data_IF_074630666604
#
_entry.id   IF_074630666604
#
_cell.length_a   1.000
_cell.length_b   1.000
_cell.length_c   1.000
_cell.angle_alpha   90.00
_cell.angle_beta   90.00
_cell.angle_gamma   90.00
#
_symmetry.space_group_name_H-M   'P 1'
#
loop_
_entity.id
_entity.type
_entity.pdbx_description
1 polymer ?
#
# COMPACT_ATOMS: atom_id res chain seq x y z
N UNK A 1 19.43 -50.39 0.48
CA UNK A 1 20.13 -49.13 1.10
C UNK A 1 19.25 -48.29 0.29
N UNK A 2 18.13 -48.14 0.72
CA UNK A 2 17.28 -46.45 0.83
C UNK A 2 17.59 -45.30 1.50
N UNK A 3 17.92 -44.22 1.04
CA UNK A 3 17.97 -42.98 1.93
C UNK A 3 16.74 -42.52 1.47
N UNK A 4 15.94 -42.08 1.68
CA UNK A 4 14.56 -41.41 1.53
C UNK A 4 14.84 -39.70 1.92
N UNK A 5 15.28 -39.07 1.01
CA UNK A 5 15.48 -37.65 1.16
C UNK A 5 14.78 -36.50 1.64
N UNK A 6 14.56 -36.39 3.08
CA UNK A 6 13.26 -35.24 3.67
C UNK A 6 13.59 -34.16 3.48
N UNK A 7 12.91 -34.00 2.07
CA UNK A 7 12.98 -32.51 1.69
C UNK A 7 12.00 -31.59 2.76
N UNK A 8 12.58 -30.66 3.15
CA UNK A 8 11.66 -30.03 4.33
C UNK A 8 10.47 -29.00 3.52
N UNK A 9 9.11 -30.18 3.64
CA UNK A 9 7.79 -29.20 3.34
C UNK A 9 7.33 -28.45 4.26
N UNK A 10 8.06 -27.19 4.08
CA UNK A 10 7.68 -25.73 4.75
C UNK A 10 5.84 -25.59 4.48
N UNK A 11 5.24 -26.44 5.73
CA UNK A 11 4.25 -26.34 5.67
C UNK A 11 3.42 -24.63 5.65
N UNK A 12 3.56 -24.35 4.25
CA UNK A 12 2.66 -23.12 4.37
C UNK A 12 1.55 -23.00 5.30
N UNK A 13 1.33 -22.63 6.36
CA UNK A 13 -0.09 -22.15 6.66
C UNK A 13 -0.77 -21.61 6.18
N UNK A 14 -1.96 -22.28 5.48
CA UNK A 14 -3.15 -21.27 5.14
C UNK A 14 -3.20 -20.40 6.30
N UNK A 15 -3.34 -19.37 6.33
CA UNK A 15 -3.95 -18.18 7.29
C UNK A 15 -5.28 -17.71 6.62
N UNK A 16 -6.25 -19.15 6.84
CA UNK A 16 -7.91 -18.44 7.01
C UNK A 16 -7.87 -18.11 8.59
N UNK A 17 -7.62 -16.85 8.39
CA UNK A 17 -8.10 -15.97 9.69
C UNK A 17 -8.60 -14.91 9.40
N UNK A 18 -10.22 -15.73 10.44
CA UNK A 18 -11.14 -15.03 10.35
C UNK A 18 -10.43 -13.53 11.51
N UNK A 19 -10.13 -12.84 11.21
CA UNK A 19 -9.39 -11.78 11.79
C UNK A 19 -10.97 -10.42 11.92
N UNK A 20 -11.62 -10.98 12.62
CA UNK A 20 -12.74 -10.64 13.38
C UNK A 20 -12.58 -9.59 14.96
N UNK A 21 -12.18 -8.58 14.49
CA UNK A 21 -12.48 -7.41 16.10
C UNK A 21 -10.89 -7.71 16.88
N UNK A 22 -9.81 -6.98 16.89
CA UNK A 22 -9.31 -5.71 17.37
C UNK A 22 -8.95 -4.72 16.59
N UNK A 23 -9.55 -4.07 15.81
CA UNK A 23 -9.29 -2.84 15.21
C UNK A 23 -8.62 -1.79 14.70
N UNK A 24 -7.65 -2.27 15.56
CA UNK A 24 -6.46 -1.32 15.56
C UNK A 24 -5.03 -1.59 14.88
N UNK A 25 -5.17 -2.86 14.47
CA UNK A 25 -3.63 -3.55 13.90
C UNK A 25 -3.96 -3.44 12.64
N UNK A 26 -2.57 -3.59 12.14
CA UNK A 26 -2.31 -3.82 10.76
C UNK A 26 -1.28 -4.45 9.98
N UNK A 27 -1.35 -5.02 8.91
CA UNK A 27 -0.23 -5.89 8.74
C UNK A 27 0.57 -5.50 8.04
N UNK A 28 2.47 -4.96 8.15
CA UNK A 28 2.99 -4.28 7.80
C UNK A 28 4.04 -5.76 7.38
N UNK A 29 4.74 -5.76 6.55
CA UNK A 29 5.97 -6.98 6.00
C UNK A 29 7.11 -5.67 6.48
N UNK A 30 8.05 -6.09 6.98
CA UNK A 30 9.50 -5.63 7.30
C UNK A 30 10.43 -6.24 6.57
N UNK A 31 11.09 -5.63 5.63
CA UNK A 31 11.26 -6.73 4.24
C UNK A 31 13.27 -6.23 4.08
N UNK A 32 13.74 -7.69 3.94
CA UNK A 32 15.00 -7.67 3.54
C UNK A 32 15.14 -7.80 2.31
N UNK A 33 15.32 -7.61 1.10
CA UNK A 33 15.68 -8.12 -0.12
C UNK A 33 17.49 -7.98 -0.40
N UNK A 34 17.79 -7.69 0.12
CA UNK A 34 19.46 -7.38 0.10
C UNK A 34 20.05 -8.79 0.21
N UNK A 35 21.16 -8.85 -0.18
CA UNK A 35 22.27 -9.96 0.05
C UNK A 35 23.06 -9.87 1.72
N UNK A 36 22.60 -8.91 2.31
CA UNK A 36 23.33 -8.92 3.86
C UNK A 36 22.04 -8.42 4.40
N UNK A 37 23.01 -8.85 6.54
CA UNK A 37 22.04 -8.71 7.01
C UNK A 37 21.47 -7.50 7.70
N UNK A 38 20.26 -6.76 7.46
CA UNK A 38 19.94 -5.61 8.30
C UNK A 38 19.36 -5.76 9.72
N UNK A 39 19.53 -4.79 10.39
CA UNK A 39 19.80 -4.27 11.71
C UNK A 39 18.44 -3.02 11.32
N UNK A 40 17.42 -3.09 12.04
CA UNK A 40 16.47 -1.88 12.50
C UNK A 40 15.91 -2.10 14.11
N UNK A 41 15.73 -0.71 14.72
CA UNK A 41 15.15 -1.21 15.78
C UNK A 41 14.00 -0.10 15.32
N UNK A 42 12.14 -0.78 15.60
CA UNK A 42 10.81 -0.46 15.54
C UNK A 42 10.18 -0.46 17.11
N UNK A 43 9.66 0.60 17.15
CA UNK A 43 9.24 1.04 18.85
C UNK A 43 10.03 0.14 20.00
N UNK A 44 11.29 0.45 20.07
CA UNK A 44 11.50 -0.10 20.96
C UNK A 44 12.43 -1.20 20.62
N UNK A 45 11.69 -2.07 19.39
CA UNK A 45 12.37 -3.96 19.36
C UNK A 45 13.18 -3.64 18.10
N UNK A 46 14.26 -4.56 18.70
CA UNK A 46 15.08 -4.28 17.37
C UNK A 46 15.08 -5.82 16.54
N UNK A 47 14.95 -5.68 15.20
CA UNK A 47 14.79 -6.41 14.79
C UNK A 47 16.43 -6.42 13.74
N UNK A 48 16.62 -8.42 13.35
CA UNK A 48 17.95 -8.71 12.79
C UNK A 48 17.29 -9.47 11.32
N UNK A 49 17.27 -8.70 10.30
CA UNK A 49 16.87 -9.83 9.30
C UNK A 49 18.07 -10.23 8.20
N UNK A 50 18.02 -11.26 8.13
CA UNK A 50 18.51 -12.09 7.54
C UNK A 50 18.94 -11.48 6.14
N UNK A 51 19.70 -11.59 5.00
CA UNK A 51 19.30 -11.77 3.61
C UNK A 51 18.29 -12.41 2.90
N UNK A 52 17.21 -11.67 2.24
CA UNK A 52 16.87 -12.16 1.10
C UNK A 52 15.46 -12.61 2.06
N UNK A 53 14.99 -12.39 3.55
CA UNK A 53 13.99 -12.44 4.49
C UNK A 53 13.05 -11.49 4.68
N UNK A 54 12.21 -11.50 5.53
CA UNK A 54 11.25 -10.70 5.83
C UNK A 54 10.54 -10.89 7.19
N UNK A 55 9.87 -9.95 7.45
CA UNK A 55 9.19 -10.60 8.70
C UNK A 55 7.51 -9.91 8.78
N UNK A 56 6.80 -10.51 9.36
CA UNK A 56 5.32 -9.81 9.66
C UNK A 56 4.86 -9.56 10.76
N UNK A 57 4.36 -7.71 10.69
CA UNK A 57 4.44 -7.04 11.60
C UNK A 57 2.64 -6.81 11.57
N UNK A 58 2.30 -6.89 13.22
CA UNK A 58 1.46 -6.38 13.20
C UNK A 58 1.01 -5.15 14.13
N UNK A 59 1.20 -3.97 13.29
CA UNK A 59 1.62 -2.36 13.55
C UNK A 59 0.32 -1.86 14.23
N UNK A 60 0.46 -1.29 15.54
CA UNK A 60 -1.11 -0.48 15.72
C UNK A 60 -1.10 0.40 15.18
N UNK A 61 -2.60 1.48 15.02
CA UNK A 61 -2.90 2.98 15.13
C UNK A 61 -1.99 3.72 16.11
N UNK A 62 -1.55 4.97 15.30
CA UNK A 62 -0.95 5.60 15.83
C UNK A 62 0.31 6.21 15.32
N UNK A 63 1.49 6.66 15.84
CA UNK A 63 2.79 7.27 16.05
C UNK A 63 3.84 6.20 15.89
N UNK A 64 4.45 5.84 15.71
CA UNK A 64 5.61 4.92 15.41
C UNK A 64 6.96 5.42 15.21
N UNK A 65 8.03 5.32 15.63
CA UNK A 65 9.96 5.50 15.67
C UNK A 65 10.02 3.85 14.77
N UNK A 66 11.04 4.21 13.59
CA UNK A 66 12.00 3.03 13.31
C UNK A 66 13.40 3.92 12.83
N UNK A 67 14.29 3.29 13.79
CA UNK A 67 15.99 3.98 13.82
C UNK A 67 16.87 2.85 12.87
N UNK A 68 17.42 3.51 11.90
CA UNK A 68 18.06 2.27 10.87
C UNK A 68 19.13 2.18 11.73
N UNK A 69 19.73 1.68 10.50
CA UNK A 69 21.85 0.72 11.28
C UNK A 69 22.70 2.22 10.89
N UNK A 70 22.37 3.16 10.40
CA UNK A 70 23.14 4.23 10.26
C UNK A 70 22.59 5.36 11.29
N UNK A 71 21.97 5.43 12.34
CA UNK A 71 21.25 6.08 12.79
C UNK A 71 20.31 7.20 12.68
N UNK A 72 20.12 7.36 11.54
CA UNK A 72 18.14 7.75 11.19
C UNK A 72 17.66 7.50 11.59
N UNK A 73 16.50 7.81 12.30
CA UNK A 73 15.11 7.90 12.55
C UNK A 73 14.23 8.21 11.63
N UNK A 74 12.97 7.16 11.83
CA UNK A 74 12.00 7.85 10.59
C UNK A 74 10.51 7.54 11.52
N UNK A 75 9.86 8.42 11.65
CA UNK A 75 9.25 8.82 12.76
C UNK A 75 7.40 8.34 11.62
N UNK A 76 6.54 7.83 11.86
CA UNK A 76 5.43 7.94 10.76
C UNK A 76 4.48 7.31 11.56
N UNK A 77 2.87 7.50 11.25
CA UNK A 77 2.01 7.75 11.28
C UNK A 77 1.11 6.84 10.48
N UNK A 78 0.61 5.51 11.46
CA UNK A 78 -0.61 4.76 11.21
C UNK A 78 -1.92 5.43 11.58
N UNK A 79 -2.76 5.15 10.53
CA UNK A 79 -4.30 5.63 10.13
C UNK A 79 -5.45 4.32 10.20
N UNK A 80 -6.41 4.59 10.70
CA UNK A 80 -7.64 3.71 11.19
C UNK A 80 -7.88 3.07 9.81
N UNK A 81 -7.93 3.35 8.49
CA UNK A 81 -8.42 3.03 7.12
C UNK A 81 -7.15 2.31 6.94
N UNK A 82 -5.97 2.26 7.20
CA UNK A 82 -4.94 1.63 7.10
C UNK A 82 -5.05 0.23 6.62
N UNK A 83 -4.65 -0.21 5.19
CA UNK A 83 -4.61 -1.80 4.71
C UNK A 83 -3.12 -2.94 5.23
N UNK A 84 -2.55 -1.93 5.90
CA UNK A 84 -0.75 -1.94 5.61
C UNK A 84 0.15 -1.44 5.07
N UNK A 85 0.94 -1.93 4.41
CA UNK A 85 2.39 -1.55 3.46
C UNK A 85 3.61 -2.75 3.85
N UNK A 86 4.51 -2.27 3.46
CA UNK A 86 5.99 -2.58 3.49
C UNK A 86 6.42 -1.76 3.83
N UNK A 87 7.56 -2.10 5.29
CA UNK A 87 8.99 -1.05 5.54
C UNK A 87 10.28 -2.07 4.85
N UNK A 88 10.71 -0.86 4.16
CA UNK A 88 12.27 -1.06 3.74
C UNK A 88 13.13 -0.31 4.10
N UNK A 89 13.63 -0.96 4.88
CA UNK A 89 14.77 -0.14 5.42
C UNK A 89 16.53 -0.09 4.44
N UNK A 90 16.10 -0.90 3.61
CA UNK A 90 17.09 -1.25 2.34
C UNK A 90 17.34 0.25 1.74
N UNK A 91 15.81 0.48 1.57
CA UNK A 91 15.45 1.68 0.09
C UNK A 91 15.66 0.76 -1.26
N UNK A 92 15.69 -0.58 -0.96
CA UNK A 92 15.48 -1.42 -2.37
C UNK A 92 13.72 -1.06 -3.19
N UNK A 93 14.36 -0.98 -4.59
CA UNK A 93 13.02 -0.69 -5.45
C UNK A 93 11.98 -1.80 -5.28
N UNK A 94 10.65 -1.72 -5.29
CA UNK A 94 9.68 -2.81 -5.86
C UNK A 94 9.23 -2.08 -7.01
N UNK A 95 8.54 -3.15 -7.36
CA UNK A 95 7.77 -3.55 -9.18
C UNK A 95 6.68 -3.68 -8.45
N UNK A 96 5.71 -3.54 -9.26
CA UNK A 96 4.30 -3.72 -9.57
C UNK A 96 4.00 -4.27 -10.88
N UNK A 97 3.30 -5.51 -11.04
CA UNK A 97 2.87 -5.91 -12.27
C UNK A 97 1.36 -6.26 -12.14
N UNK A 98 0.87 -6.44 -13.32
CA UNK A 98 -0.74 -6.67 -13.27
C UNK A 98 -0.93 -8.02 -13.86
N UNK A 99 -1.80 -8.44 -13.18
CA UNK A 99 -2.46 -9.95 -13.70
C UNK A 99 -3.81 -9.98 -14.03
N UNK A 100 -3.90 -10.27 -15.82
CA UNK A 100 -5.31 -10.27 -15.92
C UNK A 100 -5.81 -12.31 -16.09
N UNK A 101 -7.10 -11.54 -15.20
CA UNK A 101 -7.99 -12.43 -14.93
C UNK A 101 -9.39 -12.85 -16.10
N UNK A 102 -9.71 -13.61 -16.51
CA UNK A 102 -10.68 -13.57 -17.13
C UNK A 102 -11.46 -15.69 -17.00
N UNK A 103 -12.56 -15.22 -16.21
CA UNK A 103 -13.89 -15.98 -16.18
C UNK A 103 -13.89 -17.15 -16.98
N UNK A 104 -13.91 -18.38 -16.55
CA UNK A 104 -14.42 -19.49 -18.09
C UNK A 104 -15.61 -19.17 -18.73
N UNK A 105 -16.70 -18.18 -18.53
CA UNK A 105 -17.60 -18.17 -19.10
C UNK A 105 -17.46 -17.61 -19.72
N UNK A 106 -16.09 -16.47 -20.26
CA UNK A 106 -16.12 -15.74 -21.50
C UNK A 106 -15.41 -16.25 -22.32
N UNK A 107 -14.43 -15.41 -23.50
CA UNK A 107 -13.93 -15.57 -23.89
C UNK A 107 -13.40 -14.14 -24.62
N UNK A 108 -12.25 -13.24 -24.27
CA UNK A 108 -12.09 -12.10 -24.65
C UNK A 108 -10.92 -12.12 -25.59
N UNK A 109 -10.02 -11.87 -26.28
CA UNK A 109 -9.02 -11.44 -27.02
C UNK A 109 -8.29 -9.80 -26.58
N UNK A 110 -7.30 -10.16 -25.47
CA UNK A 110 -6.67 -9.47 -24.97
C UNK A 110 -5.33 -8.66 -25.91
N UNK A 111 -5.53 -7.66 -26.35
CA UNK A 111 -4.18 -6.85 -26.40
C UNK A 111 -3.43 -6.86 -26.13
N UNK A 112 -1.79 -7.31 -26.08
CA UNK A 112 -0.55 -7.21 -25.32
C UNK A 112 -0.34 -5.24 -25.14
N UNK A 113 -0.29 -4.83 -24.32
CA UNK A 113 0.10 -3.78 -24.30
C UNK A 113 1.88 -3.08 -24.65
N UNK A 114 1.55 -2.46 -25.55
CA UNK A 114 2.83 -2.16 -26.30
C UNK A 114 3.95 -1.23 -25.44
N UNK A 115 4.68 -1.97 -24.33
CA UNK A 115 5.98 -1.54 -23.47
C UNK A 115 5.18 -1.06 -21.99
N UNK A 116 4.87 -1.51 -21.24
CA UNK A 116 4.52 -1.01 -19.91
C UNK A 116 5.55 -1.03 -18.89
N UNK A 117 6.37 0.14 -19.12
CA UNK A 117 7.43 0.28 -17.91
C UNK A 117 6.52 0.19 -16.76
N UNK A 118 6.81 -0.94 -15.60
CA UNK A 118 6.44 -1.41 -14.98
C UNK A 118 6.59 -0.24 -13.54
N UNK A 119 5.62 0.07 -12.72
CA UNK A 119 6.06 1.20 -11.53
C UNK A 119 7.29 0.90 -10.68
N UNK A 120 7.63 1.27 -10.20
CA UNK A 120 8.75 1.07 -8.91
C UNK A 120 8.85 2.11 -8.14
N UNK A 121 8.63 1.82 -6.73
CA UNK A 121 9.06 2.11 -5.39
C UNK A 121 9.89 1.92 -4.87
N UNK A 122 10.46 2.99 -4.07
CA UNK A 122 11.42 2.73 -3.50
C UNK A 122 11.55 3.42 -1.59
N UNK A 123 10.55 4.10 -1.59
CA UNK A 123 10.01 4.49 -0.53
C UNK A 123 10.74 3.59 1.04
N UNK A 124 10.81 3.86 1.95
CA UNK A 124 10.80 3.83 3.12
C UNK A 124 9.18 2.89 3.85
N UNK A 125 8.61 3.47 3.67
CA UNK A 125 6.98 2.88 3.64
C UNK A 125 6.28 3.14 2.58
N UNK A 126 5.80 1.80 1.57
CA UNK A 126 5.48 1.43 0.82
C UNK A 126 3.90 1.16 1.19
N UNK A 127 2.48 2.55 0.96
CA UNK A 127 1.59 1.81 1.64
C UNK A 127 0.71 1.69 0.48
N UNK A 128 -0.32 0.80 1.32
CA UNK A 128 -0.69 -0.16 0.38
C UNK A 128 -1.91 0.28 0.01
N UNK A 129 -2.65 1.34 0.93
CA UNK A 129 -3.65 2.07 0.95
C UNK A 129 -3.72 3.01 -0.89
N UNK A 130 -2.21 3.21 -0.69
CA UNK A 130 -2.14 4.40 -1.77
C UNK A 130 -2.09 3.90 -3.38
N UNK A 131 -1.25 2.66 -2.88
CA UNK A 131 -0.52 1.90 -4.00
C UNK A 131 -1.65 0.70 -4.47
N UNK A 132 -2.40 0.72 -3.53
CA UNK A 132 -3.41 -0.09 -3.79
C UNK A 132 -2.91 -1.76 -4.71
N UNK A 133 -2.23 -2.63 -4.50
CA UNK A 133 -1.97 -4.12 -4.38
C UNK A 133 -2.77 -5.08 -3.67
N UNK A 134 -3.06 -5.98 -4.67
CA UNK A 134 -3.97 -6.57 -4.25
C UNK A 134 -3.25 -8.09 -3.61
N UNK A 135 -1.90 -8.58 -4.25
CA UNK A 135 -1.14 -9.64 -4.13
C UNK A 135 0.05 -8.67 -3.47
N UNK A 136 0.45 -9.88 -2.15
CA UNK A 136 1.38 -8.79 -1.33
C UNK A 136 2.67 -9.51 -1.90
N UNK A 137 3.75 -9.29 -1.15
CA UNK A 137 5.13 -9.77 -1.81
C UNK A 137 5.13 -11.55 -1.00
N UNK A 138 5.60 -12.05 -2.12
CA UNK A 138 5.37 -13.12 -1.82
C UNK A 138 4.44 -14.37 -2.12
N UNK A 139 3.36 -13.47 -1.90
CA UNK A 139 1.99 -14.57 -2.07
C UNK A 139 2.01 -14.58 -3.70
N UNK A 140 1.16 -16.10 -4.24
CA UNK A 140 1.54 -16.79 -5.33
C UNK A 140 0.31 -16.03 -6.16
N UNK A 141 0.30 -15.30 -7.26
CA UNK A 141 -0.39 -15.49 -8.08
C UNK A 141 -0.69 -16.49 -9.47
N UNK A 142 -1.98 -17.23 -9.11
CA UNK A 142 -2.44 -18.33 -9.82
C UNK A 142 -3.30 -18.32 -10.48
N UNK A 143 -4.06 -18.81 -11.50
CA UNK A 143 -5.36 -18.79 -11.99
C UNK A 143 -6.14 -19.79 -10.83
N UNK A 144 -5.99 -20.30 -10.09
CA UNK A 144 -6.51 -20.74 -8.49
C UNK A 144 -6.99 -19.46 -7.15
N UNK A 145 -5.93 -18.74 -7.52
CA UNK A 145 -5.96 -17.52 -6.32
C UNK A 145 -6.56 -16.72 -6.32
N UNK A 146 -6.77 -16.17 -7.92
CA UNK A 146 -7.75 -15.03 -8.73
C UNK A 146 -9.01 -14.65 -8.18
N UNK A 147 -10.12 -16.11 -8.78
CA UNK A 147 -11.11 -15.94 -8.57
C UNK A 147 -11.70 -16.01 -6.89
N UNK A 148 -10.60 -16.49 -6.27
CA UNK A 148 -11.02 -16.61 -4.72
C UNK A 148 -11.17 -14.90 -4.19
N UNK A 149 -10.28 -13.88 -5.25
CA UNK A 149 -10.60 -12.32 -4.40
C UNK A 149 -11.58 -12.01 -5.00
N UNK A 150 -12.27 -11.81 -6.20
CA UNK A 150 -13.61 -11.62 -6.99
C UNK A 150 -15.04 -12.08 -6.31
N UNK A 151 -16.09 -11.29 -6.88
CA UNK A 151 -17.33 -12.02 -6.75
C UNK A 151 -17.64 -12.98 -8.03
N UNK A 152 -18.21 -14.03 -7.62
CA UNK A 152 -18.79 -15.34 -8.50
C UNK A 152 -19.22 -14.19 -10.17
N UNK A 153 -19.76 -13.37 -10.18
CA UNK A 153 -20.09 -12.37 -11.16
C UNK A 153 -19.12 -11.61 -12.20
N UNK A 154 -17.85 -11.88 -11.53
CA UNK A 154 -16.73 -10.93 -12.18
C UNK A 154 -16.66 -11.77 -13.21
N UNK A 155 -16.24 -11.32 -14.81
CA UNK A 155 -15.86 -12.36 -15.84
C UNK A 155 -14.73 -11.55 -16.04
N UNK A 156 -14.31 -10.42 -15.74
CA UNK A 156 -12.82 -9.58 -16.13
C UNK A 156 -12.54 -8.64 -15.07
N UNK A 157 -10.84 -9.18 -14.60
CA UNK A 157 -10.43 -7.96 -14.09
C UNK A 157 -9.21 -8.43 -13.71
N UNK A 158 -8.49 -6.98 -13.69
CA UNK A 158 -7.08 -6.99 -13.64
C UNK A 158 -5.69 -6.66 -12.37
N UNK A 159 -5.76 -8.02 -11.69
CA UNK A 159 -5.07 -7.63 -10.35
C UNK A 159 -3.87 -7.05 -10.56
N UNK A 160 -3.36 -6.49 -9.24
CA UNK A 160 -2.23 -6.18 -8.76
C UNK A 160 -1.21 -6.69 -7.98
N UNK A 161 0.11 -7.11 -8.41
CA UNK A 161 1.22 -7.42 -7.50
C UNK A 161 1.94 -6.82 -6.95
N UNK A 162 2.40 -6.61 -6.05
CA UNK A 162 3.67 -5.96 -5.59
C UNK A 162 4.97 -7.40 -5.49
N UNK A 163 5.98 -6.58 -5.82
CA UNK A 163 7.30 -7.83 -6.24
C UNK A 163 8.46 -6.88 -5.00
N UNK A 164 8.55 -7.96 -4.26
CA UNK A 164 10.40 -7.64 -3.72
C UNK A 164 11.27 -7.83 -4.64
N UNK A 165 12.58 -7.48 -4.56
CA UNK A 165 13.15 -7.50 -5.49
C UNK A 165 14.03 -9.11 -5.40
N UNK A 166 13.44 -9.54 -3.85
CA UNK A 166 14.39 -10.93 -3.79
C UNK A 166 13.42 -11.98 -4.19
N UNK A 167 12.14 -11.83 -4.41
CA UNK A 167 11.20 -12.78 -5.44
C UNK A 167 11.67 -13.18 -7.19
N UNK A 168 12.66 -12.78 -6.96
CA UNK A 168 13.65 -12.66 -8.68
C UNK A 168 15.00 -13.06 -8.03
N UNK A 169 15.15 -13.89 -9.15
CA UNK A 169 16.31 -15.39 -9.13
C UNK A 169 17.68 -14.70 -8.99
N UNK A 170 17.66 -13.69 -9.96
CA UNK A 170 18.88 -12.75 -10.70
C UNK A 170 18.93 -11.84 -10.76
N UNK A 171 18.41 -10.75 -9.70
CA UNK A 171 18.80 -9.51 -8.90
C UNK A 171 19.31 -9.49 -7.76
N UNK A 172 21.24 -9.18 -7.83
CA UNK A 172 22.03 -8.82 -6.95
C UNK A 172 21.34 -7.66 -6.71
N UNK A 173 21.12 -6.82 -5.46
CA UNK A 173 20.54 -5.46 -4.73
C UNK A 173 21.48 -5.67 -3.91
N UNK A 174 23.17 -4.96 -4.37
CA UNK A 174 24.26 -4.65 -3.36
C UNK A 174 24.03 -2.91 -3.27
N UNK A 175 22.76 -2.22 -3.03
CA UNK A 175 22.38 -1.11 -2.46
C UNK A 175 22.54 -0.88 -1.53
N UNK A 176 23.66 -0.53 -0.92
CA UNK A 176 23.67 -0.06 0.68
C UNK A 176 23.83 1.19 0.87
N UNK A 177 22.15 2.29 0.40
CA UNK A 177 22.17 3.09 1.17
C UNK A 177 20.42 3.21 2.01
N UNK A 178 20.33 3.19 2.71
CA UNK A 178 19.24 3.01 3.57
C UNK A 178 18.31 4.37 3.28
N UNK A 179 17.60 4.54 2.53
CA UNK A 179 17.14 5.78 2.25
C UNK A 179 15.80 5.90 2.42
N UNK A 180 15.88 6.49 3.73
CA UNK A 180 15.05 7.37 4.36
C UNK A 180 14.56 8.06 3.53
N UNK A 181 13.84 7.67 2.45
CA UNK A 181 13.22 8.85 1.24
C UNK A 181 11.52 9.08 2.17
N UNK A 182 11.55 10.55 2.61
CA UNK A 182 9.74 10.59 2.82
C UNK A 182 9.47 10.66 1.92
N UNK A 183 8.31 10.10 1.74
CA UNK A 183 6.92 10.13 0.28
C UNK A 183 6.96 11.32 0.24
N UNK A 184 7.18 11.95 -1.17
CA UNK A 184 6.37 13.48 -1.88
C UNK A 184 5.17 13.76 -1.26
N UNK A 185 4.71 13.83 -0.06
CA UNK A 185 3.58 14.89 0.38
C UNK A 185 3.60 16.38 0.29
N UNK A 186 4.90 17.03 -0.08
CA UNK A 186 5.16 18.04 -0.24
C UNK A 186 4.22 19.35 -1.11
N UNK A 187 3.27 18.71 -2.15
CA UNK A 187 2.82 19.73 -2.77
C UNK A 187 1.24 20.27 -1.83
N UNK A 188 0.99 21.22 -2.44
CA UNK A 188 -0.61 21.80 -2.11
C UNK A 188 -1.60 20.88 -2.56
N UNK A 189 -2.99 20.79 -1.90
CA UNK A 189 -3.95 20.57 -2.10
C UNK A 189 -4.20 21.08 -3.58
N UNK A 190 -4.77 19.99 -4.48
CA UNK A 190 -4.61 20.30 -6.29
C UNK A 190 -6.38 20.68 -5.89
N UNK A 191 -6.96 22.05 -5.79
CA UNK A 191 -8.33 22.53 -5.90
C UNK A 191 -8.64 22.26 -7.10
N UNK A 192 -9.94 21.91 -7.68
CA UNK A 192 -10.35 22.18 -9.11
C UNK A 192 -10.86 23.37 -9.08
N UNK A 193 -10.39 24.37 -10.04
CA UNK A 193 -11.11 25.31 -10.45
C UNK A 193 -12.65 24.56 -11.00
N UNK A 194 -13.94 25.73 -10.17
CA UNK A 194 -15.07 25.22 -10.60
C UNK A 194 -15.99 26.46 -10.37
N UNK A 195 -16.99 26.54 -11.08
CA UNK A 195 -18.01 27.79 -10.99
C UNK A 195 -18.90 27.15 -9.76
N UNK A 196 -19.65 26.31 -9.72
CA UNK A 196 -20.49 25.37 -8.54
C UNK A 196 -19.51 25.73 -7.61
N UNK A 197 -20.46 26.44 -6.48
CA UNK A 197 -20.10 26.87 -5.94
C UNK A 197 -20.28 25.57 -4.13
N UNK A 198 -21.10 24.97 -4.44
CA UNK A 198 -21.87 24.00 -3.63
C UNK A 198 -20.77 22.88 -3.95
N UNK A 199 -19.89 22.18 -5.33
CA UNK A 199 -18.82 21.96 -5.51
C UNK A 199 -17.39 21.86 -4.75
N UNK A 200 -17.49 23.10 -5.00
CA UNK A 200 -16.49 24.16 -4.33
C UNK A 200 -16.21 23.85 -2.24
N UNK A 201 -17.50 23.96 -2.29
CA UNK A 201 -17.89 23.52 -0.66
C UNK A 201 -17.39 22.06 -0.11
N UNK A 202 -17.69 21.16 -1.21
CA UNK A 202 -17.67 20.17 -0.78
C UNK A 202 -16.18 19.81 -0.67
N UNK A 203 -15.18 20.21 -1.38
CA UNK A 203 -13.52 19.70 -1.71
C UNK A 203 -13.18 20.44 -0.22
N UNK A 204 -13.60 22.02 0.01
CA UNK A 204 -13.17 22.54 1.23
C UNK A 204 -13.29 21.14 2.17
N UNK A 205 -14.74 20.93 2.39
CA UNK A 205 -14.84 19.81 3.75
C UNK A 205 -13.88 19.11 3.35
N UNK A 206 -13.88 18.27 2.61
CA UNK A 206 -13.05 16.79 2.18
C UNK A 206 -11.77 17.16 2.94
N UNK A 207 -11.43 18.80 2.27
CA UNK A 207 -9.62 19.00 2.70
C UNK A 207 -9.98 19.48 4.31
N UNK A 208 -10.81 20.30 4.97
CA UNK A 208 -10.80 20.42 6.08
C UNK A 208 -10.67 18.71 7.13
N UNK A 209 -11.78 17.83 6.32
CA UNK A 209 -11.50 16.26 6.99
C UNK A 209 -10.18 16.05 6.96
N UNK A 210 -9.75 15.67 5.87
CA UNK A 210 -8.19 15.30 5.63
C UNK A 210 -6.90 16.00 6.83
N UNK A 211 -7.37 17.37 7.10
CA UNK A 211 -6.13 17.78 7.98
C UNK A 211 -6.78 17.55 9.41
N UNK A 212 -8.11 17.43 9.51
CA UNK A 212 -8.28 16.77 11.23
C UNK A 212 -8.12 15.55 11.17
N UNK A 213 -8.22 14.89 10.25
CA UNK A 213 -7.66 13.13 9.70
C UNK A 213 -6.30 12.80 10.36
N UNK A 214 -5.85 13.89 9.99
CA UNK A 214 -3.76 13.63 9.87
C UNK A 214 -3.29 14.15 11.26
N UNK A 215 -4.23 15.16 11.78
CA UNK A 215 -3.98 15.55 13.19
C UNK A 215 -4.61 14.79 14.61
N UNK A 216 -5.34 13.56 14.36
CA UNK A 216 -5.92 12.81 15.77
C UNK A 216 -5.32 11.44 15.51
N UNK A 217 -5.19 11.55 16.91
CA UNK A 217 -4.59 9.79 16.83
C UNK A 217 -5.80 9.05 17.82
N UNK A 218 -7.13 9.72 17.81
CA UNK A 218 -8.21 8.66 18.51
C UNK A 218 -9.15 7.90 17.27
N UNK A 219 -8.98 7.18 17.75
CA UNK A 219 -9.51 5.75 16.37
C UNK A 219 -11.06 6.58 16.29
N UNK A 220 -11.66 6.61 17.37
CA UNK A 220 -13.52 7.13 17.34
C UNK A 220 -13.37 8.33 16.47
N UNK A 221 -12.81 9.53 16.91
CA UNK A 221 -12.69 10.35 15.98
C UNK A 221 -12.27 10.42 14.55
N UNK A 222 -11.28 9.19 14.23
CA UNK A 222 -11.06 8.97 12.83
C UNK A 222 -12.26 8.26 12.41
N UNK A 223 -12.64 7.39 12.69
CA UNK A 223 -14.08 6.35 12.33
C UNK A 223 -15.12 7.36 11.88
N UNK A 224 -14.80 8.50 12.64
CA UNK A 224 -16.21 9.21 12.27
C UNK A 224 -16.19 10.75 11.54
N UNK A 225 -14.59 10.69 11.35
CA UNK A 225 -13.91 11.18 10.44
C UNK A 225 -14.76 10.53 8.64
N UNK A 226 -14.12 9.33 8.76
CA UNK A 226 -14.52 8.23 7.62
C UNK A 226 -15.39 8.34 7.43
N UNK A 227 -16.32 8.33 7.97
CA UNK A 227 -18.18 8.25 7.73
C UNK A 227 -18.55 9.41 6.79
N UNK A 228 -17.82 10.79 7.62
CA UNK A 228 -18.49 11.60 7.06
C UNK A 228 -17.89 12.24 5.73
N UNK A 229 -16.45 12.04 5.43
CA UNK A 229 -15.64 11.58 4.13
C UNK A 229 -16.42 10.70 3.45
N UNK A 230 -16.82 9.48 3.50
CA UNK A 230 -17.53 8.12 2.69
C UNK A 230 -19.02 9.02 1.97
N UNK A 231 -19.63 9.89 2.91
CA UNK A 231 -20.43 10.92 2.73
C UNK A 231 -20.74 11.68 1.69
N UNK A 232 -19.84 12.33 1.94
CA UNK A 232 -19.33 13.19 1.13
C UNK A 232 -19.34 13.47 -0.24
N UNK A 233 -17.68 11.77 -0.04
CA UNK A 233 -17.39 11.61 -1.33
C UNK A 233 -18.41 10.80 -2.20
N UNK A 234 -19.66 10.09 -1.61
CA UNK A 234 -20.63 9.75 -2.39
C UNK A 234 -21.86 10.63 -2.99
N UNK A 235 -21.85 12.05 -2.42
CA UNK A 235 -22.75 12.91 -3.10
C UNK A 235 -21.92 13.82 -4.27
N UNK A 236 -20.79 13.89 -4.10
CA UNK A 236 -19.86 13.90 -5.41
C UNK A 236 -19.99 13.27 -6.85
N UNK A 237 -19.27 11.58 -6.23
CA UNK A 237 -19.80 10.87 -6.85
C UNK A 237 -21.13 10.93 -7.54
N UNK A 238 -22.10 11.29 -6.55
CA UNK A 238 -23.29 10.89 -7.50
C UNK A 238 -24.01 12.11 -8.33
N UNK A 239 -23.77 13.32 -7.93
CA UNK A 239 -24.19 14.75 -8.72
C UNK A 239 -23.68 15.38 -8.99
N UNK A 240 -22.14 14.65 -8.95
CA UNK A 240 -21.25 15.69 -10.29
C UNK A 240 -20.82 14.19 -11.26
N UNK A 241 -21.04 12.99 -11.17
CA UNK A 241 -21.00 11.90 -11.74
C UNK A 241 -20.64 12.26 -13.78
N UNK A 242 -21.15 13.46 -14.01
CA UNK A 242 -21.90 13.51 -15.47
C UNK A 242 -20.71 13.64 -16.61
N UNK A 243 -19.67 12.76 -16.38
CA UNK A 243 -18.44 12.22 -17.16
C UNK A 243 -18.12 10.73 -17.27
N UNK A 244 -18.82 10.27 -17.09
CA UNK A 244 -18.99 8.33 -16.97
C UNK A 244 -19.28 7.77 -18.27
N UNK A 245 -18.64 8.02 -19.37
CA UNK A 245 -18.44 6.50 -20.08
C UNK A 245 -17.84 7.35 -21.70
N UNK A 246 -16.42 7.26 -21.32
CA UNK A 246 -15.83 6.65 -22.23
C UNK A 246 -14.05 6.53 -22.18
N UNK A 247 -13.63 5.14 -22.45
CA UNK A 247 -11.44 4.90 -22.33
C UNK A 247 -11.38 6.50 -22.86
N UNK A 248 -10.43 6.67 -21.55
CA UNK A 248 -8.83 7.57 -21.51
C UNK A 248 -8.92 8.71 -21.06
N UNK A 249 -8.63 8.42 -19.58
CA UNK A 249 -7.86 9.92 -19.04
C UNK A 249 -9.55 10.65 -18.01
N UNK A 250 -8.82 11.00 -17.02
CA UNK A 250 -9.98 11.37 -15.92
C UNK A 250 -10.52 12.22 -16.18
N UNK A 251 -11.95 13.22 -16.62
CA UNK A 251 -12.67 14.09 -15.98
C UNK A 251 -13.62 14.05 -14.95
N UNK A 252 -13.25 14.55 -13.65
CA UNK A 252 -13.74 15.81 -12.78
C UNK A 252 -13.65 15.32 -11.19
N UNK A 253 -13.82 14.41 -10.90
CA UNK A 253 -13.61 14.34 -9.58
C UNK A 253 -12.52 12.84 -9.00
N UNK A 254 -11.52 12.71 -9.71
CA UNK A 254 -10.42 11.61 -8.60
C UNK A 254 -9.93 12.53 -7.71
N UNK A 255 -10.65 12.11 -6.27
CA UNK A 255 -10.22 12.49 -5.16
C UNK A 255 -8.89 12.16 -4.76
N UNK A 256 -8.10 11.43 -5.51
CA UNK A 256 -7.14 10.97 -5.42
C UNK A 256 -6.12 12.38 -6.05
N UNK A 257 -6.56 13.01 -7.07
CA UNK A 257 -6.01 13.92 -8.05
C UNK A 257 -6.23 15.33 -6.82
N UNK A 258 -6.87 15.00 -5.69
CA UNK A 258 -6.87 16.28 -4.73
C UNK A 258 -5.50 16.15 -3.87
N UNK A 259 -4.64 15.30 -4.35
CA UNK A 259 -3.71 15.06 -3.28
C UNK A 259 -3.62 15.31 -1.72
N UNK A 260 -5.00 14.38 -1.53
CA UNK A 260 -4.97 13.92 0.13
C UNK A 260 -3.86 13.51 0.74
N UNK A 261 -3.55 14.24 2.04
CA UNK A 261 -2.51 13.70 2.79
C UNK A 261 -2.39 12.65 3.61
N UNK A 262 -3.41 12.34 4.23
CA UNK A 262 -4.27 11.16 5.00
C UNK A 262 -5.60 10.57 4.96
N UNK A 263 -6.14 11.05 4.19
CA UNK A 263 -7.93 9.96 4.09
C UNK A 263 -7.10 8.98 2.54
N UNK A 264 -6.54 8.96 1.71
CA UNK A 264 -6.01 8.69 0.82
C UNK A 264 -4.67 7.54 1.38
N UNK A 265 -4.12 7.67 2.13
CA UNK A 265 -3.02 6.91 2.60
C UNK A 265 -3.53 5.64 4.32
N UNK A 266 -3.21 5.04 3.97
CA UNK A 266 -3.02 4.31 5.39
C UNK A 266 -1.85 4.51 6.39
N UNK A 267 -1.02 5.11 6.07
CA UNK A 267 0.90 5.52 7.03
C UNK A 267 0.90 6.56 6.00
N UNK A 268 1.69 7.54 6.49
CA UNK A 268 2.64 8.60 6.62
C UNK A 268 3.83 8.71 7.35
N UNK A 269 4.84 8.69 6.78
CA UNK A 269 6.14 9.60 6.93
C UNK A 269 5.56 10.81 7.49
N UNK A 270 6.26 11.35 8.97
CA UNK A 270 6.21 12.47 9.26
C UNK A 270 7.31 13.30 10.12
N UNK A 271 8.23 12.89 10.01
CA UNK A 271 9.62 13.33 10.26
C UNK A 271 10.81 12.07 9.83
N UNK A 272 11.95 12.97 9.61
CA UNK A 272 12.89 12.28 9.10
C UNK A 272 14.07 13.14 10.15
N UNK A 273 14.72 12.48 11.17
CA UNK A 273 16.22 12.98 11.66
C UNK A 273 17.32 11.98 11.12
N UNK A 274 17.95 12.46 10.56
CA UNK A 274 19.42 12.05 10.18
C UNK A 274 20.26 12.40 11.31
N UNK A 275 21.60 11.48 11.32
CA UNK A 275 22.63 11.02 11.97
C UNK A 275 23.36 12.11 11.78
N UNK A 276 24.13 13.13 12.13
CA UNK A 276 24.51 14.41 11.79
C UNK A 276 26.18 13.96 12.13
#
# INVERSE_FOLDING_TARGET
MKKFLLLLLSVFFISNSLFATTNDKHIFYLDNPTDKNIKITLDSKVYNLKPKTYEVLNLKMGQHIAELSDGTKVYFKIFANSKGGIINPSGATYTINYFRYQSPRICVDWSEPEDTVLPTFDDFIIDKNYMAWEYDIFEEVTRESMPKKLSPEVDIYVFTKIYSPSEFKDIDYDIERPKANLPKIDSDYNIPKDEDKAFQNYIKQIIALDKAYMDTNDAKKQKKILKEYDKIAKIIWSDYSKSNIVLGSYDNVDLKALNLKSLDRGVIVTKIENNN
#
